data_IF_809390233053
#
_entry.id   IF_809390233053
#
_cell.length_a   1.000
_cell.length_b   1.000
_cell.length_c   1.000
_cell.angle_alpha   90.00
_cell.angle_beta   90.00
_cell.angle_gamma   90.00
#
_symmetry.space_group_name_H-M   'P 1'
#
loop_
_entity.id
_entity.type
_entity.pdbx_description
1 polymer ?
#
# COMPACT_ATOMS: atom_id res chain seq x y z
N UNK A 1 32.34 42.26 -63.22
CA UNK A 1 31.76 41.13 -62.65
C UNK A 1 32.65 40.89 -61.70
N UNK A 2 33.40 41.80 -60.68
CA UNK A 2 33.64 41.40 -59.62
C UNK A 2 33.25 41.65 -58.17
N UNK A 3 32.32 43.02 -58.10
CA UNK A 3 31.43 43.41 -57.50
C UNK A 3 30.35 42.47 -56.86
N UNK A 4 29.81 41.34 -57.83
CA UNK A 4 28.97 40.50 -57.31
C UNK A 4 29.24 39.21 -56.61
N UNK A 5 30.59 38.91 -57.14
CA UNK A 5 30.89 37.89 -55.67
C UNK A 5 31.28 38.28 -54.67
N UNK A 6 31.69 39.54 -54.17
CA UNK A 6 31.85 40.02 -52.62
C UNK A 6 31.09 40.20 -52.28
N UNK A 7 29.64 41.05 -52.86
CA UNK A 7 28.51 40.53 -52.83
C UNK A 7 28.06 39.26 -51.61
N UNK A 8 27.75 38.13 -52.75
CA UNK A 8 27.61 37.14 -52.22
C UNK A 8 28.83 35.90 -51.40
N UNK A 9 29.44 36.75 -51.18
CA UNK A 9 30.44 35.92 -49.98
C UNK A 9 30.49 36.80 -48.59
N UNK A 10 29.61 38.23 -48.74
CA UNK A 10 29.53 38.41 -47.55
C UNK A 10 27.90 38.08 -47.11
N UNK A 11 27.29 37.31 -47.93
CA UNK A 11 25.64 37.50 -47.81
C UNK A 11 25.83 35.85 -47.26
N UNK A 12 26.78 34.67 -48.02
CA UNK A 12 26.90 33.56 -47.60
C UNK A 12 27.99 33.59 -45.68
N UNK A 13 28.60 34.49 -45.61
CA UNK A 13 28.95 34.33 -44.07
C UNK A 13 28.13 35.38 -43.39
N UNK A 14 26.98 35.64 -43.90
CA UNK A 14 26.34 36.54 -42.75
C UNK A 14 25.07 35.45 -42.63
N UNK A 15 24.77 34.69 -43.39
CA UNK A 15 23.92 33.59 -43.30
C UNK A 15 24.43 31.63 -42.50
N UNK A 16 25.60 32.18 -42.90
CA UNK A 16 26.54 30.81 -41.81
C UNK A 16 26.88 31.74 -40.38
N UNK A 17 26.81 32.91 -40.04
CA UNK A 17 26.62 33.15 -38.39
C UNK A 17 25.29 33.31 -38.10
N UNK A 18 24.42 33.45 -38.49
CA UNK A 18 22.70 33.76 -38.58
C UNK A 18 22.97 31.79 -38.20
N UNK A 19 22.66 31.00 -39.17
CA UNK A 19 22.81 29.55 -38.86
C UNK A 19 23.46 29.22 -37.54
N UNK A 20 24.94 29.61 -37.17
CA UNK A 20 25.55 29.13 -35.87
C UNK A 20 24.64 29.57 -34.91
N UNK A 21 24.12 30.78 -34.57
CA UNK A 21 23.83 31.73 -33.68
C UNK A 21 22.28 30.98 -33.56
N UNK A 22 21.75 30.32 -34.33
CA UNK A 22 20.30 29.58 -34.48
C UNK A 22 20.58 28.10 -33.55
N UNK A 23 21.55 27.40 -34.37
CA UNK A 23 22.03 25.94 -33.80
C UNK A 23 22.24 26.00 -32.43
N UNK A 24 23.27 27.15 -31.97
CA UNK A 24 23.36 27.30 -30.42
C UNK A 24 22.47 27.38 -29.51
N UNK A 25 21.06 28.11 -30.26
CA UNK A 25 20.17 28.58 -29.43
C UNK A 25 19.39 27.54 -29.29
N UNK A 26 18.87 26.40 -30.27
CA UNK A 26 18.64 25.13 -29.95
C UNK A 26 18.95 24.33 -29.28
N UNK A 27 20.35 23.96 -29.31
CA UNK A 27 21.28 23.80 -28.49
C UNK A 27 21.27 23.81 -26.81
N UNK A 28 20.98 25.05 -26.61
CA UNK A 28 21.09 25.71 -25.21
C UNK A 28 18.92 25.24 -24.70
N UNK A 29 18.88 25.62 -25.64
CA UNK A 29 17.08 24.75 -25.35
C UNK A 29 16.96 24.02 -24.91
N UNK A 30 17.02 22.40 -25.82
CA UNK A 30 17.90 21.03 -25.35
C UNK A 30 17.81 21.01 -24.54
N UNK A 31 19.11 21.51 -24.09
CA UNK A 31 20.35 21.58 -23.38
C UNK A 31 19.17 21.90 -21.97
N UNK A 32 18.29 23.04 -21.92
CA UNK A 32 17.31 23.61 -20.67
C UNK A 32 16.31 22.70 -20.42
N UNK A 33 15.80 22.05 -21.62
CA UNK A 33 14.51 21.05 -21.47
C UNK A 33 15.27 19.68 -20.91
N UNK A 34 16.07 19.32 -21.18
CA UNK A 34 17.34 18.14 -20.61
C UNK A 34 17.28 18.16 -19.57
N UNK A 35 18.25 19.81 -18.78
CA UNK A 35 18.36 20.24 -17.74
C UNK A 35 17.05 20.57 -17.05
N UNK A 36 16.05 21.17 -17.23
CA UNK A 36 14.60 21.03 -16.67
C UNK A 36 13.94 19.87 -16.41
N UNK A 37 14.06 18.50 -17.08
CA UNK A 37 14.00 17.20 -16.74
C UNK A 37 14.30 16.48 -15.78
N UNK A 38 15.93 17.35 -15.68
CA UNK A 38 17.58 16.62 -14.97
C UNK A 38 17.30 17.39 -13.43
N UNK A 39 16.91 18.69 -13.40
CA UNK A 39 17.47 19.37 -12.13
C UNK A 39 15.97 19.75 -11.14
N UNK A 40 14.85 18.87 -11.26
CA UNK A 40 14.25 18.58 -10.10
C UNK A 40 15.16 17.47 -9.76
N UNK A 41 15.31 18.15 -8.38
CA UNK A 41 16.23 17.38 -7.24
C UNK A 41 15.11 16.59 -7.00
N UNK A 42 15.44 15.66 -7.17
CA UNK A 42 14.04 14.27 -7.72
C UNK A 42 13.94 13.95 -6.87
N UNK A 43 13.02 13.96 -5.88
CA UNK A 43 12.14 13.46 -4.64
C UNK A 43 11.86 12.06 -4.63
N UNK A 44 12.93 11.66 -4.34
CA UNK A 44 13.10 10.16 -3.98
C UNK A 44 11.59 8.86 -4.39
N UNK A 45 11.93 8.75 -5.29
CA UNK A 45 10.28 8.43 -6.24
C UNK A 45 10.11 6.87 -5.63
N UNK A 46 10.75 5.94 -4.82
CA UNK A 46 10.35 4.70 -4.34
C UNK A 46 10.19 5.13 -2.91
N UNK A 47 9.56 4.79 -2.03
CA UNK A 47 9.35 4.82 -0.52
C UNK A 47 9.11 3.71 0.26
N UNK A 48 9.84 3.33 0.65
CA UNK A 48 9.26 2.28 2.41
C UNK A 48 8.68 2.87 3.12
N UNK A 49 7.50 2.62 3.37
CA UNK A 49 7.12 3.00 4.71
C UNK A 49 6.34 2.20 5.85
N UNK A 50 6.44 2.97 6.85
CA UNK A 50 5.63 2.13 8.08
C UNK A 50 4.34 2.40 8.62
N UNK A 51 3.24 1.65 8.81
CA UNK A 51 2.10 2.38 9.42
C UNK A 51 1.81 0.97 10.64
N UNK A 52 0.81 1.73 11.69
CA UNK A 52 0.47 1.28 12.32
C UNK A 52 -1.53 1.98 12.64
N UNK A 53 -1.98 1.21 13.29
CA UNK A 53 -3.10 1.45 13.62
C UNK A 53 -4.15 0.89 14.19
N UNK A 54 -5.47 1.09 13.95
CA UNK A 54 -6.95 0.13 14.48
C UNK A 54 -7.27 -0.30 13.10
N UNK A 55 -7.96 -1.50 13.21
CA UNK A 55 -8.02 -2.24 12.23
C UNK A 55 -9.56 -2.95 13.22
N UNK A 56 -11.06 -2.94 12.43
CA UNK A 56 -12.35 -3.23 12.63
C UNK A 56 -12.41 -4.34 11.90
N UNK A 57 -12.97 -5.85 11.97
CA UNK A 57 -13.87 -6.64 11.69
C UNK A 57 -14.81 -6.43 11.04
N UNK A 58 -15.74 -6.69 10.34
CA UNK A 58 -17.12 -6.91 10.21
C UNK A 58 -17.94 -7.82 10.84
N UNK A 59 -16.97 -9.18 11.23
CA UNK A 59 -17.72 -10.31 12.00
C UNK A 59 -16.35 -11.03 12.97
N UNK A 60 -17.60 -11.60 14.11
CA UNK A 60 -16.39 -12.32 14.81
C UNK A 60 -15.85 -13.24 13.89
N UNK A 61 -14.67 -13.24 14.48
CA UNK A 61 -14.12 -14.14 13.76
C UNK A 61 -14.09 -15.85 14.69
N UNK A 62 -15.10 -16.87 14.18
CA UNK A 62 -15.28 -18.52 14.66
C UNK A 62 -14.16 -19.32 14.34
N UNK A 63 -13.93 -19.72 15.58
CA UNK A 63 -12.62 -21.27 15.01
C UNK A 63 -12.33 -22.26 16.03
N UNK A 64 -11.75 -23.12 16.00
CA UNK A 64 -12.14 -24.89 16.46
C UNK A 64 -11.47 -24.94 17.69
N UNK A 65 -10.82 -23.79 17.92
CA UNK A 65 -10.29 -23.61 19.69
C UNK A 65 -10.87 -22.72 20.41
N UNK A 66 -12.09 -21.88 20.43
CA UNK A 66 -12.75 -21.18 21.18
C UNK A 66 -13.77 -21.17 20.91
N UNK A 67 -14.38 -20.99 19.74
CA UNK A 67 -15.97 -20.89 19.01
C UNK A 67 -16.01 -22.24 18.10
N UNK A 68 -16.68 -23.46 18.70
CA UNK A 68 -16.31 -24.58 17.63
C UNK A 68 -18.33 -25.00 17.46
N UNK A 69 -18.30 -25.02 15.97
CA UNK A 69 -19.87 -25.61 15.68
C UNK A 69 -19.85 -26.98 15.50
N UNK A 70 -18.88 -27.48 15.74
CA UNK A 70 -18.87 -29.40 15.51
C UNK A 70 -18.99 -29.44 17.15
N UNK A 71 -18.21 -29.25 17.84
CA UNK A 71 -18.29 -29.35 19.54
C UNK A 71 -18.54 -28.03 20.57
N UNK A 72 -19.71 -28.82 20.37
CA UNK A 72 -20.28 -26.98 21.21
C UNK A 72 -20.90 -27.74 22.69
N UNK A 73 -19.28 -28.00 23.59
CA UNK A 73 -18.84 -28.41 25.12
C UNK A 73 -18.32 -27.33 24.86
N UNK A 74 -18.33 -26.79 26.48
CA UNK A 74 -17.51 -26.09 26.95
C UNK A 74 -18.00 -24.38 27.12
N UNK A 75 -16.76 -23.76 27.53
CA UNK A 75 -17.00 -22.24 27.34
C UNK A 75 -16.85 -21.64 25.79
N UNK A 76 -17.38 -21.02 25.26
CA UNK A 76 -17.32 -20.69 23.92
C UNK A 76 -17.35 -18.82 23.81
N UNK A 77 -15.82 -18.79 23.29
CA UNK A 77 -15.60 -17.59 24.01
C UNK A 77 -15.22 -16.91 22.66
N UNK A 78 -15.70 -15.30 22.02
CA UNK A 78 -15.42 -14.72 20.66
C UNK A 78 -14.48 -13.95 20.76
N UNK A 79 -13.55 -13.62 19.91
CA UNK A 79 -12.25 -12.69 19.88
C UNK A 79 -13.00 -10.89 19.45
N UNK A 80 -12.71 -10.18 20.43
CA UNK A 80 -12.62 -8.99 19.92
C UNK A 80 -12.88 -8.81 18.20
N UNK A 81 -13.45 -7.79 17.73
CA UNK A 81 -13.75 -7.12 16.57
C UNK A 81 -12.70 -6.56 15.93
N UNK A 82 -12.06 -5.46 17.21
CA UNK A 82 -11.13 -4.71 16.96
C UNK A 82 -9.90 -5.04 17.03
N UNK A 83 -9.06 -4.80 16.37
CA UNK A 83 -7.14 -4.73 16.41
C UNK A 83 -6.51 -3.95 16.72
N UNK A 84 -5.67 -3.72 17.08
CA UNK A 84 -4.35 -2.85 16.78
C UNK A 84 -3.44 -3.60 15.52
N UNK A 85 -2.74 -3.13 14.71
CA UNK A 85 -1.85 -3.77 13.73
C UNK A 85 -0.64 -2.35 13.16
N UNK A 86 0.34 -3.15 12.75
CA UNK A 86 1.15 -2.50 12.47
C UNK A 86 1.78 -3.06 11.00
N UNK A 87 2.36 -3.02 9.87
CA UNK A 87 2.84 -2.88 9.01
C UNK A 87 4.08 -2.37 8.33
N UNK A 88 4.70 -3.08 7.08
CA UNK A 88 5.52 -2.36 6.01
C UNK A 88 5.61 -2.27 4.95
N UNK A 89 5.55 -1.18 4.17
CA UNK A 89 5.39 -1.07 2.54
C UNK A 89 6.35 -0.76 1.84
N UNK A 90 6.28 -1.62 0.83
CA UNK A 90 7.28 -0.41 -0.90
C UNK A 90 6.07 -0.13 -1.85
N UNK A 91 6.59 1.39 -2.14
CA UNK A 91 5.59 1.93 -3.08
C UNK A 91 6.83 2.02 -3.86
N UNK A 92 6.86 1.56 -5.67
CA UNK A 92 7.38 1.77 -6.68
C UNK A 92 6.71 2.88 -8.02
N UNK A 93 7.52 3.85 -7.94
CA UNK A 93 6.92 4.72 -8.91
C UNK A 93 6.99 4.03 -10.24
N UNK A 94 5.79 3.74 -10.90
CA UNK A 94 5.54 3.46 -12.25
C UNK A 94 5.52 4.37 -13.50
N UNK A 95 4.86 5.76 -13.36
CA UNK A 95 4.61 7.00 -13.81
C UNK A 95 4.11 8.01 -13.43
N UNK A 96 4.14 9.25 -13.77
CA UNK A 96 4.18 10.49 -12.83
C UNK A 96 2.63 11.10 -13.70
N UNK A 97 2.50 10.83 -14.88
CA UNK A 97 1.42 11.62 -15.50
C UNK A 97 0.17 10.33 -16.28
N UNK A 98 0.04 9.59 -15.35
CA UNK A 98 -0.53 8.33 -15.61
C UNK A 98 -0.37 7.88 -16.84
N UNK A 99 1.04 7.83 -17.68
CA UNK A 99 1.01 7.52 -19.36
C UNK A 99 0.55 8.28 -19.93
N UNK A 100 0.25 10.34 -19.66
CA UNK A 100 0.02 10.87 -20.20
C UNK A 100 -1.24 10.89 -20.36
N UNK A 101 -2.39 10.14 -19.37
CA UNK A 101 -4.07 10.43 -19.23
C UNK A 101 -4.19 11.34 -18.04
N UNK A 102 -3.09 11.58 -17.15
CA UNK A 102 -3.83 12.65 -16.35
C UNK A 102 -2.28 13.15 -15.81
N UNK A 103 -2.65 14.56 -16.15
CA UNK A 103 -0.96 15.22 -15.45
C UNK A 103 -1.40 15.57 -14.22
N UNK A 104 -0.02 15.32 -13.44
CA UNK A 104 0.40 15.44 -12.53
C UNK A 104 -0.23 14.14 -11.41
N UNK A 105 -0.57 13.11 -12.56
CA UNK A 105 -0.91 11.83 -11.28
C UNK A 105 0.48 10.95 -11.60
N UNK A 106 0.76 10.25 -10.65
CA UNK A 106 1.25 9.15 -10.14
C UNK A 106 1.06 7.76 -9.76
N UNK A 107 1.07 6.88 -10.78
CA UNK A 107 0.84 5.82 -10.69
C UNK A 107 1.66 5.04 -10.06
N UNK A 108 1.89 4.27 -8.94
CA UNK A 108 2.69 2.82 -8.26
C UNK A 108 2.31 1.77 -8.17
N UNK A 109 3.58 1.22 -7.74
CA UNK A 109 3.28 -0.52 -7.35
C UNK A 109 3.14 -0.27 -5.98
N UNK A 110 2.35 -0.83 -4.88
CA UNK A 110 3.04 -1.15 -4.01
C UNK A 110 2.53 -2.59 -3.29
N UNK A 111 3.60 -2.99 -2.23
CA UNK A 111 3.79 -4.15 -1.95
C UNK A 111 3.66 -3.88 -0.42
N UNK A 112 2.61 -4.82 0.12
CA UNK A 112 2.83 -4.11 1.69
C UNK A 112 2.66 -5.79 2.20
N UNK A 113 2.72 -5.41 3.93
CA UNK A 113 3.15 -6.42 4.82
C UNK A 113 2.34 -5.73 5.91
N UNK A 114 1.51 -6.82 6.91
CA UNK A 114 0.92 -6.19 7.39
C UNK A 114 0.22 -7.50 8.68
N UNK A 115 0.49 -7.13 10.43
CA UNK A 115 0.50 -8.09 11.28
C UNK A 115 -0.74 -7.48 11.88
N UNK A 116 -2.19 -8.27 12.56
CA UNK A 116 -2.65 -7.47 13.43
C UNK A 116 -3.02 -8.52 14.34
N UNK A 117 -3.13 -7.86 15.66
CA UNK A 117 -4.00 -9.04 16.44
C UNK A 117 -5.26 -8.45 17.14
N UNK A 118 -5.74 -9.18 17.37
CA UNK A 118 -7.62 -9.01 17.81
C UNK A 118 -7.75 -9.11 18.98
N UNK A 119 -7.65 -10.07 19.46
CA UNK A 119 -7.08 -10.42 20.55
C UNK A 119 -6.16 -11.44 21.51
N UNK A 120 -5.35 -11.07 22.92
CA UNK A 120 -4.97 -12.43 23.49
C UNK A 120 -5.22 -13.28 24.24
N UNK A 121 -6.41 -13.22 24.66
CA UNK A 121 -7.34 -13.73 25.68
C UNK A 121 -8.87 -14.59 25.54
N UNK A 122 -8.85 -14.99 24.47
CA UNK A 122 -9.50 -15.69 24.13
C UNK A 122 -10.04 -16.83 25.06
N UNK A 123 -11.04 -17.44 26.15
CA UNK A 123 -10.92 -18.68 26.14
C UNK A 123 -11.06 -19.98 25.51
N UNK A 124 -10.16 -20.58 25.30
CA UNK A 124 -10.70 -22.13 24.76
C UNK A 124 -11.31 -22.57 24.98
N UNK A 125 -12.38 -23.59 23.64
CA UNK A 125 -13.32 -24.71 24.37
C UNK A 125 -13.20 -25.76 25.01
N UNK A 126 -14.11 -26.46 24.77
CA UNK A 126 -13.69 -28.04 25.77
C UNK A 126 -12.17 -28.87 24.83
N UNK A 127 -12.20 -28.76 23.75
CA UNK A 127 -10.68 -28.84 22.95
C UNK A 127 -9.24 -28.14 23.63
N UNK A 128 -9.77 -26.80 24.07
CA UNK A 128 -8.41 -25.80 24.32
C UNK A 128 -8.61 -26.11 25.85
N UNK A 129 -9.00 -26.93 26.57
CA UNK A 129 -8.59 -27.48 28.07
C UNK A 129 -7.76 -29.12 28.56
N UNK A 130 -7.26 -28.61 29.78
CA UNK A 130 -5.85 -29.82 29.54
C UNK A 130 -6.30 -30.47 30.78
N UNK A 131 -6.71 -31.63 31.27
CA UNK A 131 -7.37 -32.64 30.01
C UNK A 131 -8.40 -32.03 29.65
N UNK A 132 -9.14 -32.36 28.30
CA UNK A 132 -10.36 -32.03 27.87
C UNK A 132 -11.52 -32.22 28.83
N UNK A 133 -12.24 -31.14 28.71
CA UNK A 133 -13.64 -31.68 29.10
C UNK A 133 -14.52 -32.64 28.49
N UNK A 134 -14.26 -32.91 26.91
CA UNK A 134 -14.75 -34.27 26.42
C UNK A 134 -14.48 -35.71 27.21
N UNK A 135 -13.74 -35.48 28.15
CA UNK A 135 -13.03 -36.54 29.10
C UNK A 135 -13.81 -36.80 30.61
N UNK A 136 -14.07 -35.26 30.64
CA UNK A 136 -14.26 -35.32 32.25
C UNK A 136 -13.40 -34.44 33.05
N UNK A 137 -12.50 -33.48 31.95
CA UNK A 137 -11.49 -32.13 32.60
C UNK A 137 -12.55 -31.36 33.72
N UNK A 138 -11.68 -30.75 34.55
CA UNK A 138 -11.87 -29.60 35.17
C UNK A 138 -11.80 -28.53 34.13
N UNK A 139 -12.99 -27.51 34.11
CA UNK A 139 -13.19 -26.22 33.54
C UNK A 139 -11.72 -25.49 33.99
N UNK A 140 -10.26 -25.76 33.16
CA UNK A 140 -9.30 -24.48 32.73
C UNK A 140 -8.86 -24.52 31.58
N UNK A 141 -9.34 -23.58 30.40
CA UNK A 141 -9.27 -22.88 29.24
C UNK A 141 -7.88 -22.37 28.96
N UNK A 142 -7.35 -22.90 28.17
CA UNK A 142 -6.05 -22.16 27.64
C UNK A 142 -6.69 -20.68 27.12
N UNK A 143 -5.75 -19.69 27.63
CA UNK A 143 -5.86 -18.45 25.83
C UNK A 143 -5.03 -18.67 25.07
N UNK A 144 -6.18 -18.08 24.13
CA UNK A 144 -5.68 -18.33 22.48
C UNK A 144 -5.57 -16.90 21.88
N UNK A 145 -4.22 -16.51 21.57
CA UNK A 145 -4.14 -15.15 20.69
C UNK A 145 -4.73 -15.09 19.17
N UNK A 146 -5.49 -14.50 18.52
CA UNK A 146 -6.51 -14.03 17.03
C UNK A 146 -5.69 -13.28 16.60
N UNK A 147 -4.71 -13.43 15.54
CA UNK A 147 -4.00 -12.83 14.79
C UNK A 147 -4.08 -12.86 13.34
N UNK A 148 -3.73 -11.97 12.56
CA UNK A 148 -3.58 -12.08 11.23
C UNK A 148 -2.35 -11.59 10.38
N UNK A 149 -1.93 -12.48 9.51
CA UNK A 149 -0.87 -11.71 8.86
C UNK A 149 -1.63 -11.32 7.34
N UNK A 150 -0.93 -10.26 6.85
CA UNK A 150 -1.90 -9.89 5.60
C UNK A 150 -0.82 -9.49 4.22
N UNK A 151 -0.65 -10.23 3.32
CA UNK A 151 0.17 -9.24 2.12
C UNK A 151 -0.48 -8.66 0.98
N UNK A 152 -0.07 -7.56 0.46
CA UNK A 152 -1.03 -6.96 -0.42
C UNK A 152 -0.26 -6.62 -1.82
N UNK A 153 -0.78 -7.02 -2.76
CA UNK A 153 -0.05 -6.05 -3.78
C UNK A 153 -0.98 -5.17 -4.74
N UNK A 154 -0.97 -3.98 -4.78
CA UNK A 154 -1.89 -2.84 -5.01
C UNK A 154 -1.29 -2.02 -6.20
N UNK A 155 -2.12 -1.25 -7.20
CA UNK A 155 -1.84 -0.11 -7.94
C UNK A 155 -2.23 1.04 -7.19
N UNK A 156 -1.59 1.13 -6.90
CA UNK A 156 -1.84 2.96 -5.51
C UNK A 156 -1.46 4.58 -6.59
N UNK A 157 -2.68 5.02 -6.46
CA UNK A 157 -2.66 6.51 -7.43
C UNK A 157 -2.55 7.25 -6.67
N UNK A 158 -1.75 8.34 -6.61
CA UNK A 158 -1.21 9.63 -6.29
C UNK A 158 -1.38 10.81 -6.67
N UNK A 159 -2.05 11.68 -6.18
CA UNK A 159 -2.61 12.83 -7.05
C UNK A 159 -1.39 14.02 -7.23
N UNK A 160 -1.40 15.09 -7.08
CA UNK A 160 -0.92 16.29 -7.31
C UNK A 160 0.51 16.11 -7.02
N UNK A 161 0.96 15.74 -7.90
CA UNK A 161 2.79 15.63 -7.82
C UNK A 161 3.59 16.65 -7.99
N UNK A 162 4.63 16.78 -7.56
CA UNK A 162 5.07 17.84 -6.57
C UNK A 162 4.48 18.83 -5.70
N UNK A 163 3.29 18.55 -5.35
CA UNK A 163 2.86 18.95 -4.08
C UNK A 163 3.47 18.55 -2.95
N UNK A 164 3.21 19.43 -1.20
CA UNK A 164 3.34 18.84 -0.30
C UNK A 164 2.73 18.04 0.09
N UNK A 165 1.64 18.21 -0.34
CA UNK A 165 0.08 17.02 0.53
C UNK A 165 -0.13 16.26 -1.13
N UNK A 166 -0.81 15.17 -0.64
CA UNK A 166 -0.73 14.64 -1.74
C UNK A 166 -1.39 13.19 -2.03
N UNK A 167 -3.13 13.74 -2.20
CA UNK A 167 -4.02 12.70 -1.78
C UNK A 167 -3.76 11.46 -2.69
N UNK A 168 -4.34 10.01 -2.41
CA UNK A 168 -4.15 8.89 -2.90
C UNK A 168 -5.05 7.99 -2.67
N UNK A 169 -5.45 7.19 -4.14
CA UNK A 169 -6.56 6.00 -3.42
C UNK A 169 -6.08 4.38 -4.12
N UNK A 170 -6.16 3.58 -3.90
CA UNK A 170 -5.71 2.44 -4.37
C UNK A 170 -7.35 1.71 -4.56
N UNK A 171 -7.75 2.10 -6.05
CA UNK A 171 -8.96 1.34 -6.94
C UNK A 171 -9.62 0.06 -6.72
N UNK A 172 -7.91 -1.07 -6.65
CA UNK A 172 -7.92 -2.77 -6.62
C UNK A 172 -6.90 -2.85 -6.27
N UNK A 173 -6.60 -3.55 -4.95
CA UNK A 173 -5.36 -4.46 -4.58
C UNK A 173 -5.71 -5.62 -4.39
N UNK A 174 -4.61 -6.80 -5.06
CA UNK A 174 -4.93 -8.14 -4.54
C UNK A 174 -4.10 -8.39 -2.72
N UNK A 175 -5.32 -8.83 -1.71
CA UNK A 175 -4.76 -9.42 -0.64
C UNK A 175 -4.81 -10.45 -0.46
N UNK A 176 -3.76 -10.85 0.39
CA UNK A 176 -3.65 -12.14 0.47
C UNK A 176 -3.44 -12.38 2.46
N UNK A 177 -4.81 -13.02 3.42
CA UNK A 177 -4.63 -13.17 4.25
C UNK A 177 -4.43 -14.22 4.84
N UNK A 178 -3.49 -14.44 5.47
CA UNK A 178 -3.19 -15.80 6.70
C UNK A 178 -3.60 -15.63 7.77
N UNK A 179 -4.57 -16.31 8.57
CA UNK A 179 -5.30 -16.15 9.96
C UNK A 179 -4.55 -17.59 11.36
N UNK A 180 -4.50 -16.94 12.13
CA UNK A 180 -4.13 -17.67 13.20
C UNK A 180 -5.40 -17.36 14.92
N UNK A 181 -5.76 -18.63 15.16
CA UNK A 181 -5.71 -19.89 15.08
C UNK A 181 -6.23 -19.99 13.64
N UNK A 182 -6.32 -21.17 12.94
CA UNK A 182 -6.74 -21.26 11.64
C UNK A 182 -8.42 -22.04 11.72
N UNK A 183 -9.34 -22.03 11.11
CA UNK A 183 -11.08 -21.88 11.16
C UNK A 183 -11.13 -23.40 11.04
N UNK A 184 -12.24 -23.80 10.97
CA UNK A 184 -13.22 -25.43 11.46
C UNK A 184 -12.68 -26.33 10.18
N UNK A 185 -12.44 -25.58 8.89
CA UNK A 185 -11.95 -26.39 8.03
C UNK A 185 -10.41 -26.33 6.98
N UNK A 186 -9.38 -26.04 8.68
CA UNK A 186 -8.40 -25.70 8.36
C UNK A 186 -7.43 -24.72 7.26
N UNK A 187 -8.83 -24.26 6.66
CA UNK A 187 -8.36 -23.26 5.69
C UNK A 187 -7.86 -21.77 6.57
N UNK A 188 -6.26 -21.88 6.07
CA UNK A 188 -5.15 -20.30 6.84
C UNK A 188 -5.56 -19.60 5.43
N UNK A 189 -5.78 -19.71 4.42
CA UNK A 189 -5.19 -19.00 3.22
C UNK A 189 -6.91 -18.24 2.67
N UNK A 190 -6.95 -16.62 2.65
CA UNK A 190 -8.24 -16.44 2.29
C UNK A 190 -7.77 -15.12 1.15
N UNK A 191 -7.86 -15.32 -0.30
CA UNK A 191 -7.50 -14.03 -1.31
C UNK A 191 -8.99 -12.94 -1.26
N UNK A 192 -8.50 -12.10 -1.45
CA UNK A 192 -9.20 -11.08 -1.49
C UNK A 192 -9.09 -9.69 -2.25
N UNK A 193 -9.80 -8.95 -2.43
CA UNK A 193 -9.50 -7.44 -2.54
C UNK A 193 -9.57 -6.54 -1.95
N UNK A 194 -8.48 -5.50 -2.30
CA UNK A 194 -8.26 -4.31 -1.23
C UNK A 194 -8.30 -2.82 -1.71
N UNK A 195 -9.14 -2.49 -1.07
CA UNK A 195 -9.11 -0.60 -1.97
C UNK A 195 -9.17 0.20 -0.54
N UNK A 196 -8.29 1.32 -0.93
CA UNK A 196 -7.64 2.02 -0.17
C UNK A 196 -7.57 3.72 -0.76
N UNK A 197 -7.62 4.44 0.25
CA UNK A 197 -7.70 6.16 0.28
C UNK A 197 -6.77 6.91 1.46
N UNK A 198 -5.88 7.41 1.01
CA UNK A 198 -4.94 8.44 2.24
C UNK A 198 -4.52 9.44 1.78
N UNK A 199 -3.82 10.27 2.61
CA UNK A 199 -3.43 11.74 2.58
C UNK A 199 -1.73 11.65 2.76
N UNK A 200 -0.94 12.09 1.94
CA UNK A 200 0.17 11.78 2.29
C UNK A 200 0.84 13.03 2.20
N UNK A 201 1.87 13.85 3.16
CA UNK A 201 2.29 14.93 3.32
C UNK A 201 3.80 15.10 3.55
N UNK A 202 4.54 15.60 2.70
CA UNK A 202 6.21 15.88 2.67
C UNK A 202 6.24 16.61 4.22
N UNK A 203 6.93 16.24 5.04
CA UNK A 203 7.18 16.81 6.60
C UNK A 203 8.89 17.69 5.89
N UNK A 204 10.07 16.49 5.58
CA UNK A 204 10.97 17.47 5.43
C UNK A 204 11.64 16.82 4.17
N UNK A 205 12.08 17.21 3.15
CA UNK A 205 12.98 16.05 2.11
C UNK A 205 11.84 14.68 1.73
N UNK A 206 12.90 14.08 1.98
CA UNK A 206 12.33 12.31 1.43
C UNK A 206 11.52 11.99 2.34
N UNK A 207 11.11 12.61 3.71
CA UNK A 207 10.82 12.13 5.02
C UNK A 207 8.99 12.31 4.91
N UNK A 208 8.38 11.71 4.54
CA UNK A 208 6.72 11.96 4.59
C UNK A 208 5.94 10.93 5.51
N UNK A 209 4.56 11.84 6.26
CA UNK A 209 3.45 11.19 6.89
C UNK A 209 2.51 10.72 6.51
N UNK A 210 1.86 10.12 6.70
CA UNK A 210 0.84 10.21 6.10
C UNK A 210 -0.48 9.45 6.89
N UNK A 211 -1.72 9.27 6.54
CA UNK A 211 -3.05 8.86 7.29
C UNK A 211 -4.14 7.98 6.01
N UNK A 212 -4.22 7.00 6.41
CA UNK A 212 -5.12 6.19 5.56
C UNK A 212 -6.24 5.24 6.00
N UNK A 213 -7.29 4.99 5.14
CA UNK A 213 -7.87 4.02 5.65
C UNK A 213 -8.10 2.92 4.51
N UNK A 214 -8.39 1.88 4.39
CA UNK A 214 -8.44 0.45 3.72
C UNK A 214 -9.43 -0.39 4.81
N UNK A 215 -10.17 -0.64 3.40
CA UNK A 215 -11.39 -1.43 3.27
C UNK A 215 -10.89 -2.79 2.27
N UNK A 216 -11.06 -4.25 3.39
CA UNK A 216 -10.66 -5.54 2.73
C UNK A 216 -11.87 -6.06 2.49
N UNK A 217 -12.05 -6.62 1.31
CA UNK A 217 -13.16 -7.78 0.82
C UNK A 217 -12.59 -9.12 0.33
N UNK A 218 -13.15 -9.93 0.92
CA UNK A 218 -12.90 -11.33 0.63
C UNK A 218 -14.09 -11.90 -0.02
N UNK A 219 -14.11 -12.69 -1.05
CA UNK A 219 -15.20 -12.72 -2.26
C UNK A 219 -16.31 -14.17 -1.27
N UNK A 220 -16.62 -13.95 -0.32
CA UNK A 220 -17.92 -15.30 0.58
C UNK A 220 -17.03 -15.41 1.78
N UNK A 221 -17.92 -15.74 2.47
CA UNK A 221 -17.45 -16.92 3.60
C UNK A 221 -16.57 -17.74 2.73
N UNK A 222 -15.36 -17.78 3.53
CA UNK A 222 -14.81 -19.17 2.90
C UNK A 222 -14.52 -20.11 4.37
N UNK A 223 -15.48 -21.64 4.15
CA UNK A 223 -15.27 -22.09 5.90
C UNK A 223 -15.61 -21.75 7.15
N UNK A 224 -16.46 -21.12 6.31
CA UNK A 224 -17.36 -19.84 7.51
C UNK A 224 -17.02 -18.75 8.21
N UNK A 225 -15.98 -18.47 7.74
CA UNK A 225 -14.83 -17.17 8.41
C UNK A 225 -15.14 -15.99 7.27
N UNK A 226 -15.07 -14.78 7.47
CA UNK A 226 -15.36 -13.61 7.13
C UNK A 226 -14.04 -12.52 7.74
N UNK A 227 -13.45 -12.16 7.08
CA UNK A 227 -12.22 -11.75 6.94
C UNK A 227 -11.80 -9.94 6.34
N UNK A 228 -13.77 -9.62 6.02
CA UNK A 228 -13.85 -8.58 5.65
C UNK A 228 -13.88 -7.47 7.11
N UNK A 229 -13.29 -6.13 6.48
CA UNK A 229 -13.05 -5.34 7.54
C UNK A 229 -12.26 -3.84 7.21
N UNK A 230 -11.94 -2.86 7.90
CA UNK A 230 -11.64 -1.76 7.91
C UNK A 230 -10.12 -1.84 8.35
N UNK A 231 -9.11 -1.19 7.64
CA UNK A 231 -7.86 -0.61 8.96
C UNK A 231 -7.77 1.00 8.76
N UNK A 232 -7.60 1.54 9.35
CA UNK A 232 -7.33 3.21 9.92
C UNK A 232 -6.41 3.30 10.74
N UNK A 233 -5.36 4.31 10.02
CA UNK A 233 -3.90 4.76 11.13
C UNK A 233 -3.21 5.57 10.06
N UNK A 234 -2.39 5.66 10.80
CA UNK A 234 -0.93 6.74 10.19
C UNK A 234 0.08 5.68 9.85
N UNK A 235 1.26 6.40 9.18
CA UNK A 235 1.98 6.32 8.20
C UNK A 235 3.69 7.13 8.25
N UNK A 236 4.89 6.60 8.43
CA UNK A 236 5.43 7.67 8.47
C UNK A 236 6.29 6.56 6.92
N UNK A 237 7.00 7.37 5.86
CA UNK A 237 7.54 6.94 4.83
C UNK A 237 8.71 7.91 4.59
N UNK A 238 9.99 7.15 3.93
CA UNK A 238 11.09 7.54 3.49
C UNK A 238 11.89 7.24 1.76
N UNK A 239 11.57 8.10 1.44
CA UNK A 239 11.80 8.19 0.17
C UNK A 239 13.26 7.84 -0.42
N UNK A 240 13.62 7.13 -1.59
CA UNK A 240 14.67 6.21 -2.21
C UNK A 240 14.98 6.07 -3.50
#
# INVERSE_FOLDING_TARGET
>A
MQTGMQAMQSELEKLKSQSTQVTQKIERIEHKENSVETNQEGSKRNMVFFRGGFAHSSQHRNGLVFQSDVVPAGVQDQPDKNAWYFGAGFDWNLTRDAWGLAPKTSVLAELMIEYKEFSSHVKGNALANMPTQLVGGAQNPHSVTVSQLSIYAAPKIKFMEGSRLRPWIIPAGFGMHIISPPGESASFFIPGVVFGGGLEYRVWKDFYAGIDARYHITGGKKDGIDVDGVTAGGYLGIGF
#
